data_IF_156520311399
#
_entry.id   IF_156520311399
#
_cell.length_a   1.000
_cell.length_b   1.000
_cell.length_c   1.000
_cell.angle_alpha   90.00
_cell.angle_beta   90.00
_cell.angle_gamma   90.00
#
_symmetry.space_group_name_H-M   'P 1'
#
loop_
_entity.id
_entity.type
_entity.pdbx_description
1 polymer ?
#
# COMPACT_ATOMS: atom_id res chain seq x y z
N UNK A 1 12.60 -5.81 -22.11
CA UNK A 1 13.45 -6.48 -21.85
C UNK A 1 13.77 -7.89 -22.71
N UNK A 2 15.30 -8.14 -23.36
CA UNK A 2 14.73 -9.37 -24.33
C UNK A 2 15.73 -10.53 -23.61
N UNK A 3 14.17 -11.42 -23.13
CA UNK A 3 15.13 -12.84 -22.87
C UNK A 3 15.99 -13.51 -23.54
N UNK A 4 16.91 -14.06 -23.29
CA UNK A 4 17.96 -14.82 -23.95
C UNK A 4 17.05 -16.61 -24.39
N UNK A 5 16.81 -17.23 -25.49
CA UNK A 5 16.59 -18.81 -25.92
C UNK A 5 17.08 -19.43 -24.10
N UNK A 6 15.89 -19.72 -23.45
CA UNK A 6 16.29 -20.60 -21.94
C UNK A 6 15.71 -22.51 -22.13
N UNK A 7 15.55 -22.73 -23.56
CA UNK A 7 14.98 -24.16 -23.77
C UNK A 7 16.27 -25.13 -23.32
N UNK A 8 17.34 -24.92 -23.13
CA UNK A 8 18.43 -25.38 -22.65
C UNK A 8 18.01 -25.62 -21.37
N UNK A 9 17.85 -24.51 -20.64
CA UNK A 9 17.56 -24.33 -19.33
C UNK A 9 16.54 -25.71 -18.91
N UNK A 10 15.16 -25.26 -19.59
CA UNK A 10 14.36 -25.94 -19.01
C UNK A 10 14.33 -27.55 -19.55
N UNK A 11 15.31 -28.00 -20.34
CA UNK A 11 15.61 -29.59 -20.91
C UNK A 11 16.14 -30.00 -19.66
N UNK A 12 17.68 -29.33 -19.28
CA UNK A 12 18.53 -29.40 -17.75
C UNK A 12 18.09 -30.01 -16.71
N UNK A 13 16.61 -28.92 -16.58
CA UNK A 13 16.00 -28.95 -15.08
C UNK A 13 15.02 -30.54 -15.03
N UNK A 14 14.47 -30.76 -16.38
CA UNK A 14 13.49 -31.95 -16.57
C UNK A 14 14.54 -33.18 -16.41
N UNK A 15 15.88 -33.12 -17.24
CA UNK A 15 17.12 -34.30 -17.10
C UNK A 15 17.55 -34.61 -15.52
N UNK A 16 17.51 -33.19 -14.91
CA UNK A 16 17.94 -33.69 -13.23
C UNK A 16 16.87 -33.94 -12.39
N UNK A 17 15.79 -34.19 -12.84
CA UNK A 17 14.35 -34.27 -12.32
C UNK A 17 13.90 -33.45 -11.03
N UNK A 18 14.26 -31.68 -11.25
CA UNK A 18 14.50 -30.71 -10.27
C UNK A 18 12.98 -30.51 -9.65
N UNK A 19 12.49 -30.33 -8.75
CA UNK A 19 11.73 -29.91 -8.02
C UNK A 19 11.02 -28.33 -8.23
N UNK A 20 9.80 -28.20 -8.19
CA UNK A 20 9.22 -27.05 -8.59
C UNK A 20 9.85 -26.05 -7.11
N UNK A 21 9.07 -24.17 -7.83
CA UNK A 21 10.06 -23.64 -7.30
C UNK A 21 8.72 -23.13 -5.69
N UNK A 22 7.57 -23.96 -5.43
CA UNK A 22 6.57 -23.90 -4.65
C UNK A 22 7.03 -25.22 -3.35
N UNK A 23 7.93 -26.19 -4.07
CA UNK A 23 8.51 -27.29 -3.06
C UNK A 23 9.26 -26.43 -2.72
N UNK A 24 10.37 -25.89 -2.61
CA UNK A 24 11.35 -24.83 -2.41
C UNK A 24 10.92 -24.27 -1.74
N UNK A 25 10.07 -23.55 -1.62
CA UNK A 25 9.41 -22.74 -0.75
C UNK A 25 8.98 -23.20 0.61
N UNK A 26 8.91 -24.20 0.73
CA UNK A 26 7.88 -25.09 1.63
C UNK A 26 9.01 -26.24 2.15
N UNK A 27 9.72 -26.59 1.33
CA UNK A 27 10.74 -27.03 2.08
C UNK A 27 12.37 -26.88 2.42
N UNK A 28 13.12 -26.13 1.96
CA UNK A 28 14.12 -25.44 1.83
C UNK A 28 14.15 -23.92 2.19
N UNK A 29 13.67 -22.45 1.91
CA UNK A 29 12.69 -21.60 2.07
C UNK A 29 11.74 -21.48 2.97
N UNK A 30 11.65 -22.29 4.62
CA UNK A 30 10.68 -22.25 4.86
C UNK A 30 10.70 -21.00 5.96
N UNK A 31 11.17 -19.87 5.94
CA UNK A 31 11.92 -19.08 6.71
C UNK A 31 11.37 -17.91 5.50
N UNK A 32 11.41 -17.90 4.63
CA UNK A 32 11.43 -16.73 3.76
C UNK A 32 9.81 -16.29 3.47
N UNK A 33 9.11 -15.37 4.20
CA UNK A 33 8.22 -14.67 3.66
C UNK A 33 7.48 -14.20 2.49
N UNK A 34 7.25 -15.21 2.06
CA UNK A 34 6.57 -14.76 0.32
C UNK A 34 5.07 -14.72 0.03
N UNK A 35 4.68 -13.39 -0.29
CA UNK A 35 3.34 -12.89 -0.58
C UNK A 35 2.61 -14.00 -1.45
N UNK A 36 1.55 -14.41 -1.13
CA UNK A 36 0.43 -15.08 -1.81
C UNK A 36 0.42 -14.18 -3.08
N UNK A 37 0.95 -14.41 -4.79
CA UNK A 37 0.36 -14.25 -5.86
C UNK A 37 -0.80 -13.57 -6.05
N UNK A 38 -1.53 -14.67 -5.42
CA UNK A 38 -3.34 -14.86 -6.03
C UNK A 38 -3.81 -13.38 -4.67
N UNK A 39 -3.25 -13.14 -4.00
CA UNK A 39 -4.03 -12.39 -3.01
C UNK A 39 -3.28 -10.89 -3.13
N UNK A 40 -2.65 -10.57 -3.93
CA UNK A 40 -1.33 -9.57 -4.37
C UNK A 40 -2.81 -8.53 -5.03
N UNK A 41 -3.47 -7.09 -4.93
CA UNK A 41 -4.31 -6.74 -5.51
C UNK A 41 -3.59 -5.53 -6.16
N UNK A 42 -2.53 -5.09 -5.57
CA UNK A 42 -2.05 -3.64 -6.03
C UNK A 42 -0.31 -4.10 -5.91
N UNK A 43 0.10 -4.14 -7.43
CA UNK A 43 1.52 -3.79 -7.30
C UNK A 43 2.36 -2.51 -8.17
N UNK A 44 3.05 -2.24 -7.02
CA UNK A 44 3.39 -0.67 -8.15
C UNK A 44 3.78 -0.04 -7.07
N UNK A 45 3.90 1.99 -7.71
CA UNK A 45 4.18 2.77 -6.82
C UNK A 45 2.92 3.60 -6.50
N UNK A 46 2.45 4.12 -4.98
CA UNK A 46 1.61 4.56 -4.48
C UNK A 46 1.59 6.44 -4.99
N UNK A 47 1.38 7.24 -5.67
CA UNK A 47 0.94 8.27 -5.92
C UNK A 47 -0.01 9.04 -4.98
N UNK A 48 0.10 10.15 -4.75
CA UNK A 48 -0.43 11.28 -3.78
C UNK A 48 -1.09 12.35 -4.66
N UNK A 49 -2.71 12.25 -4.98
CA UNK A 49 -3.38 12.71 -5.24
C UNK A 49 -3.64 14.78 -5.29
N UNK A 50 -2.71 14.75 -4.36
CA UNK A 50 -2.67 16.35 -4.08
C UNK A 50 -1.06 17.18 -4.47
N UNK A 51 -0.28 16.02 -4.83
CA UNK A 51 0.52 16.70 -5.37
C UNK A 51 1.80 16.21 -6.44
N UNK A 52 0.93 14.77 -7.23
CA UNK A 52 1.31 13.67 -7.60
C UNK A 52 2.22 13.22 -7.58
N UNK A 53 2.83 13.00 -6.71
CA UNK A 53 4.14 12.85 -5.79
C UNK A 53 4.07 11.25 -5.11
N UNK A 54 5.13 10.13 -5.38
CA UNK A 54 5.08 9.08 -4.76
C UNK A 54 5.64 8.53 -3.12
N UNK A 55 4.84 8.09 -2.87
CA UNK A 55 5.35 7.52 -1.57
C UNK A 55 6.97 6.74 -1.88
N UNK A 56 7.89 7.02 -0.91
CA UNK A 56 9.15 6.97 -0.86
C UNK A 56 9.25 6.19 0.13
N UNK A 57 10.66 5.36 0.57
CA UNK A 57 11.01 5.17 1.81
C UNK A 57 12.48 6.61 2.45
N UNK A 58 12.69 7.47 1.43
CA UNK A 58 13.73 8.07 1.32
C UNK A 58 15.08 7.90 1.26
N UNK A 59 14.90 6.70 2.11
CA UNK A 59 16.66 5.87 2.49
C UNK A 59 16.41 4.44 1.88
N UNK A 60 17.43 3.71 1.90
CA UNK A 60 17.53 2.37 2.06
C UNK A 60 17.60 1.64 3.14
N UNK A 61 17.72 2.76 4.27
CA UNK A 61 17.70 2.10 5.74
C UNK A 61 16.45 1.85 6.44
N UNK A 62 16.46 1.01 7.48
CA UNK A 62 15.58 0.49 7.90
C UNK A 62 15.87 1.76 8.68
N UNK A 63 13.89 1.67 9.63
CA UNK A 63 13.68 2.72 10.47
C UNK A 63 14.04 4.01 10.11
N UNK A 64 13.97 4.34 8.83
CA UNK A 64 13.95 6.07 8.38
C UNK A 64 12.26 6.08 8.25
N UNK A 65 12.13 7.67 8.38
CA UNK A 65 10.81 8.29 8.21
C UNK A 65 10.46 8.00 6.53
N UNK A 66 9.16 7.61 6.12
CA UNK A 66 9.00 7.78 4.66
C UNK A 66 8.43 8.88 4.41
N UNK A 67 8.31 9.41 3.26
CA UNK A 67 8.15 10.67 2.59
C UNK A 67 7.93 10.42 1.01
N UNK A 68 7.79 11.76 0.64
CA UNK A 68 6.87 11.85 -0.80
C UNK A 68 8.24 12.30 -1.42
N UNK A 69 8.43 11.60 -2.54
CA UNK A 69 9.58 11.92 -3.58
C UNK A 69 9.02 11.89 -5.19
N UNK A 70 9.38 12.67 -6.20
CA UNK A 70 9.52 12.64 -7.61
C UNK A 70 9.17 10.90 -7.91
N UNK A 71 7.93 10.88 -8.24
CA UNK A 71 7.86 9.33 -9.27
C UNK A 71 8.64 8.61 -10.05
N UNK A 72 9.95 7.94 -9.69
CA UNK A 72 10.57 7.33 -10.38
C UNK A 72 9.90 6.48 -11.38
N UNK A 73 10.41 6.17 -13.12
CA UNK A 73 9.78 5.39 -13.84
C UNK A 73 10.84 4.05 -13.74
N UNK A 74 12.49 4.19 -13.12
CA UNK A 74 13.32 3.10 -13.52
C UNK A 74 13.67 2.56 -11.91
N UNK A 75 13.07 1.38 -11.51
CA UNK A 75 13.53 0.14 -10.63
C UNK A 75 14.05 0.86 -9.17
N UNK A 76 13.93 2.02 -8.77
CA UNK A 76 14.10 2.32 -7.14
C UNK A 76 13.38 1.36 -6.39
N UNK A 77 14.20 0.59 -5.75
CA UNK A 77 13.34 -0.86 -4.72
C UNK A 77 12.48 0.49 -3.47
N UNK A 78 12.50 1.97 -3.49
CA UNK A 78 11.88 2.44 -2.59
C UNK A 78 10.98 2.82 -2.87
N UNK A 79 10.23 2.67 -3.88
CA UNK A 79 8.91 3.65 -3.97
C UNK A 79 7.78 2.27 -4.81
N UNK A 80 8.73 1.21 -4.40
CA UNK A 80 7.69 -0.17 -5.22
C UNK A 80 7.13 -1.43 -4.03
N UNK A 81 5.62 -0.82 -3.62
CA UNK A 81 4.56 -1.80 -2.83
C UNK A 81 4.37 -2.66 -3.43
N UNK A 82 3.79 -3.55 -2.26
CA UNK A 82 2.80 -4.83 -2.95
C UNK A 82 1.63 -4.44 -1.87
N UNK A 83 0.77 -4.50 -2.37
CA UNK A 83 -0.50 -4.47 -1.49
C UNK A 83 -1.51 -5.76 -1.29
N UNK A 84 -1.24 -6.95 0.14
CA UNK A 84 -2.32 -8.02 0.23
C UNK A 84 -3.46 -7.93 1.19
N UNK A 85 -4.30 -7.96 0.49
CA UNK A 85 -6.24 -7.46 1.70
C UNK A 85 -6.07 -8.56 2.51
N UNK A 86 -5.59 -9.61 2.72
CA UNK A 86 -6.08 -10.45 3.31
C UNK A 86 -5.06 -10.49 5.01
N UNK A 87 -3.72 -9.95 4.58
CA UNK A 87 -3.15 -9.35 5.42
C UNK A 87 -2.59 -7.94 5.78
N UNK A 88 -3.70 -7.29 4.99
CA UNK A 88 -3.51 -6.12 5.15
C UNK A 88 -2.27 -4.97 5.27
N UNK A 89 -1.19 -5.32 4.31
CA UNK A 89 0.02 -5.25 4.88
C UNK A 89 0.61 -4.57 3.36
N UNK A 90 1.41 -3.19 3.35
CA UNK A 90 1.88 -2.80 2.37
C UNK A 90 3.22 -3.12 2.53
N UNK A 91 3.33 -4.04 1.77
CA UNK A 91 5.28 -4.33 1.95
C UNK A 91 5.89 -4.05 0.16
N UNK A 92 7.44 -3.49 1.23
CA UNK A 92 8.71 -3.31 0.28
C UNK A 92 9.48 -4.53 0.31
N UNK A 93 10.16 -4.54 -0.75
CA UNK A 93 11.25 -5.24 -0.97
C UNK A 93 10.98 -6.40 -0.57
N UNK A 94 9.88 -7.05 -0.33
CA UNK A 94 9.80 -8.45 -0.23
C UNK A 94 9.63 -8.58 1.39
N UNK A 95 10.34 -8.32 2.24
CA UNK A 95 10.81 -8.37 3.75
C UNK A 95 10.55 -7.44 4.73
N UNK A 96 10.01 -6.16 4.47
CA UNK A 96 9.40 -4.98 5.13
C UNK A 96 7.99 -4.68 5.02
N UNK A 97 7.83 -4.09 5.95
CA UNK A 97 6.10 -4.16 5.62
C UNK A 97 6.39 -1.86 6.36
N UNK A 98 5.19 -1.70 5.45
CA UNK A 98 4.99 -0.03 6.49
C UNK A 98 4.68 -0.20 7.79
N UNK A 99 5.23 0.25 8.68
CA UNK A 99 4.74 0.50 10.46
C UNK A 99 4.56 1.96 10.50
N UNK A 100 3.03 2.07 11.24
CA UNK A 100 3.06 3.28 11.84
C UNK A 100 3.56 3.77 13.27
N UNK A 101 4.38 4.58 13.41
CA UNK A 101 4.78 4.86 14.65
C UNK A 101 3.97 5.74 15.43
N UNK A 102 3.09 5.56 16.15
CA UNK A 102 2.78 6.90 17.01
C UNK A 102 3.37 7.43 17.82
N UNK A 103 4.55 6.95 18.65
CA UNK A 103 5.27 7.82 19.31
C UNK A 103 6.14 9.45 18.37
N UNK A 104 6.04 9.00 17.01
CA UNK A 104 6.56 9.70 15.93
C UNK A 104 5.86 10.47 15.10
N UNK A 105 4.30 9.85 15.32
CA UNK A 105 3.35 10.17 14.01
C UNK A 105 4.23 10.14 12.56
N UNK A 106 4.93 9.12 12.20
CA UNK A 106 5.50 9.00 10.77
C UNK A 106 5.03 7.60 10.55
N UNK A 107 5.63 6.94 9.19
CA UNK A 107 5.79 5.75 8.59
C UNK A 107 7.00 5.45 8.41
N UNK A 108 7.39 4.30 8.90
CA UNK A 108 8.68 3.57 7.90
C UNK A 108 8.62 2.21 8.18
N UNK A 109 9.62 1.82 7.49
CA UNK A 109 10.08 -0.02 7.68
C UNK A 109 10.37 -0.62 8.75
N UNK A 110 10.06 -1.67 8.40
CA UNK A 110 10.01 -2.54 9.55
C UNK A 110 9.87 -3.83 9.12
N UNK A 111 11.03 -5.04 9.58
CA UNK A 111 10.27 -6.65 9.10
C UNK A 111 8.98 -6.94 9.84
N UNK A 112 8.33 -6.97 8.27
CA UNK A 112 7.19 -7.83 8.71
C UNK A 112 6.62 -8.50 9.53
N UNK A 113 5.60 -8.58 10.11
CA UNK A 113 4.97 -9.48 11.69
C UNK A 113 3.70 -9.56 11.80
N UNK A 114 3.11 -9.11 11.34
CA UNK A 114 1.49 -9.30 10.94
C UNK A 114 1.26 -8.17 12.73
N UNK A 115 1.78 -7.69 12.45
CA UNK A 115 1.07 -6.44 13.63
C UNK A 115 0.50 -5.81 12.93
N UNK A 116 -0.47 -5.37 14.11
CA UNK A 116 -1.65 -4.37 14.19
C UNK A 116 -1.17 -3.00 13.65
N UNK A 117 0.47 -2.49 13.89
CA UNK A 117 1.14 -1.19 13.39
C UNK A 117 1.48 -1.65 12.09
N UNK A 118 1.27 -1.86 11.31
CA UNK A 118 1.54 -2.55 10.12
C UNK A 118 0.45 -2.69 9.32
N UNK A 119 -0.86 -2.55 9.50
CA UNK A 119 -1.71 -2.94 8.77
C UNK A 119 -2.46 -1.74 8.38
N UNK A 120 -2.61 -1.44 6.95
CA UNK A 120 -3.52 -0.39 6.11
C UNK A 120 -4.37 -0.93 5.21
N UNK A 121 -5.79 -0.55 5.39
CA UNK A 121 -6.59 -0.86 4.44
C UNK A 121 -6.67 -0.03 3.86
N UNK A 122 -6.89 0.17 2.05
CA UNK A 122 -7.05 0.79 0.85
C UNK A 122 -8.34 0.79 0.22
N UNK A 123 -9.40 1.55 0.82
CA UNK A 123 -10.52 1.81 0.79
C UNK A 123 -10.96 3.13 0.04
N UNK A 124 -12.46 2.94 -0.75
CA UNK A 124 -12.80 3.96 -1.79
C UNK A 124 -13.42 4.59 -0.98
N UNK A 125 -13.23 5.81 -1.11
CA UNK A 125 -14.05 7.44 -0.50
C UNK A 125 -15.11 8.06 -1.27
N UNK A 126 -16.33 7.89 -0.59
CA UNK A 126 -17.43 8.69 -1.46
C UNK A 126 -17.21 9.92 -0.39
N UNK A 127 -17.91 10.97 -0.99
CA UNK A 127 -18.14 12.51 -0.80
C UNK A 127 -19.61 12.48 -0.63
N UNK A 128 -20.41 12.78 0.03
CA UNK A 128 -21.71 13.36 -0.52
C UNK A 128 -21.76 15.19 -0.69
N UNK A 129 -22.41 15.28 -1.48
CA UNK A 129 -22.10 17.12 -1.96
C UNK A 129 -22.81 18.11 -1.12
N UNK A 130 -23.79 17.60 -0.08
CA UNK A 130 -25.06 18.13 0.46
C UNK A 130 -24.95 18.53 1.65
N UNK A 131 -24.09 17.62 2.51
CA UNK A 131 -23.72 17.45 4.00
C UNK A 131 -22.25 17.55 4.62
N UNK A 132 -21.45 17.56 3.78
CA UNK A 132 -19.70 17.59 3.95
C UNK A 132 -19.67 15.97 4.67
N UNK A 133 -20.40 14.85 4.75
CA UNK A 133 -20.48 13.75 5.35
C UNK A 133 -19.47 12.61 4.89
N UNK A 134 -18.75 12.07 5.31
CA UNK A 134 -17.80 10.92 4.69
C UNK A 134 -18.32 9.95 4.34
N UNK A 135 -18.15 9.17 3.89
CA UNK A 135 -18.65 7.71 3.75
C UNK A 135 -17.52 6.92 2.78
N UNK A 136 -17.38 5.67 4.30
CA UNK A 136 -16.78 4.32 3.24
C UNK A 136 -17.33 3.55 3.32
N UNK A 137 -16.94 2.89 2.01
CA UNK A 137 -17.48 1.24 1.92
C UNK A 137 -15.90 0.91 2.11
N UNK A 138 -16.06 -0.21 2.87
CA UNK A 138 -15.47 -1.38 2.94
C UNK A 138 -15.37 -2.26 1.81
N UNK A 139 -14.14 -2.90 1.25
CA UNK A 139 -14.16 -3.77 0.24
C UNK A 139 -15.40 -5.18 0.55
N UNK A 140 -15.78 -5.81 2.05
CA UNK A 140 -16.24 -6.91 2.38
C UNK A 140 -17.52 -6.56 2.76
N UNK A 141 -17.85 -4.83 3.18
CA UNK A 141 -19.63 -4.80 3.64
C UNK A 141 -19.68 -3.35 3.29
N UNK A 142 -21.04 -3.36 2.52
CA UNK A 142 -21.52 -2.41 2.50
C UNK A 142 -21.95 -1.50 3.15
N UNK A 143 -21.40 -1.19 4.51
CA UNK A 143 -21.53 -0.38 5.26
C UNK A 143 -20.93 0.59 5.90
N UNK A 144 -21.50 1.74 5.61
CA UNK A 144 -21.39 3.23 6.33
C UNK A 144 -20.52 3.06 7.22
N UNK A 145 -19.64 3.80 7.51
CA UNK A 145 -19.47 4.41 8.81
C UNK A 145 -19.14 5.92 8.90
N UNK A 146 -20.20 6.64 9.45
CA UNK A 146 -20.19 8.17 9.15
C UNK A 146 -19.15 8.71 10.03
N UNK A 147 -18.40 10.15 10.19
CA UNK A 147 -17.60 10.76 10.71
C UNK A 147 -17.64 10.46 12.52
N UNK A 148 -19.05 10.40 12.65
CA UNK A 148 -19.19 10.42 14.21
C UNK A 148 -19.22 8.79 14.74
N UNK A 149 -18.58 7.76 13.86
CA UNK A 149 -18.52 6.67 13.95
C UNK A 149 -19.94 5.51 14.18
N UNK A 150 -20.90 6.30 13.74
CA UNK A 150 -22.07 5.73 13.29
C UNK A 150 -21.95 4.57 12.67
N UNK A 151 -22.57 3.50 12.13
CA UNK A 151 -22.33 2.62 10.69
C UNK A 151 -24.21 2.42 10.63
N UNK A 152 -24.02 2.56 8.89
CA UNK A 152 -25.96 2.19 8.27
C UNK A 152 -25.56 1.02 7.40
N UNK A 153 -26.17 0.58 7.13
CA UNK A 153 -26.19 -0.26 5.77
C UNK A 153 -26.40 0.20 4.98
N UNK A 154 -26.10 0.21 3.84
CA UNK A 154 -26.86 0.67 2.61
C UNK A 154 -27.20 0.15 1.77
N UNK A 155 -28.71 0.56 1.22
CA UNK A 155 -29.69 0.37 0.52
C UNK A 155 -29.58 0.46 -1.23
N UNK A 156 -28.79 1.61 -1.04
CA UNK A 156 -28.62 2.13 -2.57
C UNK A 156 -27.52 3.35 -2.46
N UNK A 157 -26.44 3.02 -3.23
CA UNK A 157 -25.21 4.15 -3.48
C UNK A 157 -25.81 4.99 -4.90
N UNK A 158 -26.21 6.29 -4.20
CA UNK A 158 -26.38 7.27 -5.46
C UNK A 158 -24.98 7.82 -5.82
N UNK A 159 -24.55 7.34 -6.93
CA UNK A 159 -23.62 7.72 -7.81
C UNK A 159 -23.32 8.85 -8.15
N UNK A 160 -23.22 9.89 -7.22
CA UNK A 160 -22.85 11.45 -7.86
C UNK A 160 -21.44 11.56 -7.51
N UNK A 161 -20.55 11.42 -8.25
CA UNK A 161 -19.14 11.86 -8.20
C UNK A 161 -18.70 11.22 -7.01
N UNK A 162 -18.11 9.68 -7.67
CA UNK A 162 -17.62 8.39 -8.00
C UNK A 162 -15.70 9.16 -7.94
N UNK A 163 -15.12 9.38 -6.67
CA UNK A 163 -13.31 9.93 -6.63
C UNK A 163 -12.79 8.36 -7.15
N UNK A 164 -12.21 7.81 -8.17
CA UNK A 164 -11.77 6.36 -8.00
C UNK A 164 -10.19 7.17 -6.74
N UNK A 165 -9.85 7.51 -6.11
CA UNK A 165 -8.76 8.13 -5.30
C UNK A 165 -9.45 6.88 -4.19
N UNK A 166 -8.61 6.52 -3.71
CA UNK A 166 -8.71 5.40 -1.95
C UNK A 166 -7.64 6.40 -0.78
N UNK A 167 -8.56 5.99 -0.06
CA UNK A 167 -7.89 6.49 1.71
C UNK A 167 -6.57 4.96 1.90
N UNK A 168 -5.95 5.31 2.57
CA UNK A 168 -4.97 4.50 3.27
C UNK A 168 -5.09 4.45 4.85
N UNK A 169 -5.90 3.62 5.07
CA UNK A 169 -6.59 3.67 6.61
C UNK A 169 -5.57 2.60 7.34
N UNK A 170 -5.02 3.56 8.43
CA UNK A 170 -4.11 2.45 9.41
C UNK A 170 -5.28 1.56 9.81
N UNK A 171 -4.94 0.44 10.77
CA UNK A 171 -5.89 -0.41 12.01
C UNK A 171 -6.59 0.30 12.89
N UNK A 172 -5.79 1.36 13.16
CA UNK A 172 -5.94 2.77 14.19
C UNK A 172 -7.03 3.14 14.11
N UNK A 173 -7.69 3.22 12.41
CA UNK A 173 -8.68 4.30 11.97
C UNK A 173 -8.06 5.68 11.23
N UNK A 174 -6.98 6.10 11.47
CA UNK A 174 -6.32 7.19 10.83
C UNK A 174 -5.82 7.00 9.39
N UNK A 175 -5.68 8.05 9.01
CA UNK A 175 -5.20 7.71 7.54
C UNK A 175 -4.00 8.42 7.41
N UNK A 176 -3.61 7.66 6.11
CA UNK A 176 -2.12 8.33 5.71
C UNK A 176 -2.05 9.78 4.49
N UNK A 177 -1.31 10.83 5.06
CA UNK A 177 -1.99 12.12 4.94
C UNK A 177 0.04 12.73 4.25
N UNK A 178 -0.63 13.38 3.21
CA UNK A 178 0.75 13.70 2.36
C UNK A 178 0.98 15.34 2.95
N UNK A 179 0.38 15.60 4.07
CA UNK A 179 0.53 16.87 4.40
C UNK A 179 1.33 17.24 5.58
N UNK A 180 2.25 17.80 5.18
CA UNK A 180 3.39 18.04 6.48
C UNK A 180 2.99 19.30 7.23
N UNK A 181 2.66 19.35 8.25
CA UNK A 181 1.68 19.77 9.29
C UNK A 181 3.09 21.33 9.88
N UNK A 182 4.41 20.48 9.49
CA UNK A 182 5.40 21.50 10.29
C UNK A 182 6.11 22.64 9.10
N UNK A 183 5.44 22.72 7.94
CA UNK A 183 6.11 23.08 6.97
C UNK A 183 6.13 24.54 6.83
N UNK A 184 6.84 25.27 7.89
CA UNK A 184 7.40 26.48 8.27
C UNK A 184 8.96 26.20 8.28
N UNK A 185 9.48 25.36 8.57
CA UNK A 185 10.96 25.44 9.44
C UNK A 185 11.67 24.26 9.04
N UNK A 186 11.22 23.15 8.02
CA UNK A 186 11.74 21.94 7.90
C UNK A 186 11.98 21.67 6.57
N UNK A 187 12.87 21.19 5.68
CA UNK A 187 12.39 20.90 4.07
C UNK A 187 12.14 19.46 3.75
N UNK A 188 11.81 18.57 4.56
CA UNK A 188 11.55 17.07 4.59
C UNK A 188 10.27 16.68 4.35
N UNK A 189 10.30 15.64 3.12
CA UNK A 189 8.94 15.31 2.45
C UNK A 189 8.53 14.42 3.08
N UNK A 190 8.11 14.39 4.39
CA UNK A 190 7.53 13.02 5.31
C UNK A 190 6.24 13.01 5.08
N UNK A 191 5.74 12.09 5.11
CA UNK A 191 4.00 11.46 5.60
C UNK A 191 3.90 11.50 6.87
N UNK A 192 2.44 12.10 7.32
CA UNK A 192 1.43 11.98 8.38
C UNK A 192 0.99 11.12 8.76
N UNK A 193 -0.06 10.27 9.66
CA UNK A 193 -0.76 9.58 10.23
C UNK A 193 -1.65 10.46 10.84
N UNK A 194 -2.94 10.63 9.65
CA UNK A 194 -3.81 12.03 11.03
C UNK A 194 -5.17 11.46 10.65
N UNK A 195 -6.39 12.48 11.70
CA UNK A 195 -7.60 12.23 11.50
C UNK A 195 -7.87 11.99 9.45
N UNK A 196 -9.08 11.29 9.71
CA UNK A 196 -9.40 10.96 8.53
C UNK A 196 -10.12 12.01 7.85
N UNK A 197 -10.04 12.99 6.69
CA UNK A 197 -10.95 14.00 6.69
C UNK A 197 -11.30 14.65 5.07
N UNK A 198 -10.95 13.24 4.24
CA UNK A 198 -11.27 13.07 2.77
C UNK A 198 -10.44 14.05 1.70
N UNK A 199 -9.57 14.74 2.65
CA UNK A 199 -8.81 15.99 2.35
C UNK A 199 -7.92 15.11 0.72
N UNK A 200 -7.64 15.95 -0.20
CA UNK A 200 -6.71 15.69 -1.21
C UNK A 200 -5.35 14.88 -0.69
N UNK A 201 -4.85 15.63 0.23
CA UNK A 201 -3.81 14.72 0.71
C UNK A 201 -4.13 13.43 1.31
N UNK A 202 -5.01 13.02 1.82
CA UNK A 202 -5.06 11.80 2.22
C UNK A 202 -5.41 10.65 1.14
N UNK A 203 -5.67 11.46 0.01
CA UNK A 203 -6.07 10.43 -1.25
C UNK A 203 -5.00 9.96 -1.95
N UNK A 204 -4.87 8.96 -2.34
CA UNK A 204 -3.35 8.22 -3.14
C UNK A 204 -4.40 6.78 -4.15
N UNK A 205 -3.43 7.12 -5.13
CA UNK A 205 -3.64 6.25 -6.44
C UNK A 205 -2.51 5.31 -6.66
N UNK A 206 -2.81 3.89 -7.48
CA UNK A 206 -1.68 3.42 -7.75
C UNK A 206 -1.37 3.45 -9.09
N UNK A 207 -0.11 3.62 -9.23
CA UNK A 207 0.89 3.43 -10.64
C UNK A 207 0.84 1.80 -10.57
N UNK A 208 -0.04 1.26 -11.17
CA UNK A 208 0.49 -0.25 -11.59
C UNK A 208 1.22 -0.29 -12.39
N UNK A 209 2.68 -1.76 -12.39
CA UNK A 209 3.29 -1.83 -12.91
C UNK A 209 3.08 -3.27 -13.57
N UNK A 210 3.23 -3.41 -14.82
CA UNK A 210 2.98 -4.43 -15.49
C UNK A 210 3.08 -5.72 -14.63
N UNK A 211 2.61 -7.02 -14.10
CA UNK A 211 3.50 -8.24 -13.52
C UNK A 211 4.20 -8.86 -14.66
N UNK A 212 5.30 -9.19 -14.38
CA UNK A 212 5.51 -10.07 -15.59
C UNK A 212 5.10 -11.40 -15.77
N UNK A 213 4.51 -11.02 -16.73
CA UNK A 213 3.87 -12.86 -16.99
C UNK A 213 4.32 -14.37 -16.49
#
# INVERSE_FOLDING_TARGET
MKFGKIEHVMKLRQELGCRNFSWFLNNVAIHKRVPNTQDITHYGRIQSVSDGRCLDTLSTEKWKPMGLYNCVENGVNTQFFIYTPSTKELMIRLETCVEFKVSKNTTWMKSCSGSKTEQWTYNQVYRWSTSGVIVRITQFSHIVINSDGSSARLKYIFKESVSDTKELVHSSGLCLDATDPKHKEHPFNYVTVTSCNGERSQKWTWQEIERPA
#
